data_IF_020283099241
#
_entry.id   IF_020283099241
#
_cell.length_a   1.000
_cell.length_b   1.000
_cell.length_c   1.000
_cell.angle_alpha   90.00
_cell.angle_beta   90.00
_cell.angle_gamma   90.00
#
_symmetry.space_group_name_H-M   'P 1'
#
loop_
_entity.id
_entity.type
_entity.pdbx_description
1 polymer ?
#
# COMPACT_ATOMS: atom_id res chain seq x y z
N UNK A 1 -14.39 4.87 -13.92
CA UNK A 1 -14.01 4.98 -12.51
C UNK A 1 -14.49 4.13 -11.79
N UNK A 2 -13.68 3.27 -11.23
CA UNK A 2 -14.09 2.97 -9.89
C UNK A 2 -13.55 3.32 -8.55
N UNK A 3 -14.86 4.01 -8.06
CA UNK A 3 -14.70 4.50 -6.51
C UNK A 3 -14.59 3.30 -5.50
N UNK A 4 -13.55 2.54 -5.30
CA UNK A 4 -14.10 1.43 -4.27
C UNK A 4 -13.99 1.99 -2.84
N UNK A 5 -14.66 1.58 -2.24
CA UNK A 5 -15.48 2.29 -0.75
C UNK A 5 -13.80 1.83 -0.20
N UNK A 6 -13.21 3.48 1.00
CA UNK A 6 -12.37 2.87 1.63
C UNK A 6 -13.37 3.55 2.86
N UNK A 7 -12.58 2.38 4.27
CA UNK A 7 -12.99 2.44 5.79
C UNK A 7 -12.17 3.54 6.11
N UNK A 8 -12.63 4.10 6.59
CA UNK A 8 -11.78 5.27 7.84
C UNK A 8 -11.88 5.03 9.21
N UNK A 9 -11.30 4.51 10.60
CA UNK A 9 -11.12 4.02 11.52
C UNK A 9 -10.38 4.95 12.45
N UNK A 10 -10.92 6.04 13.04
CA UNK A 10 -9.94 7.42 13.79
C UNK A 10 -10.22 6.86 15.06
N UNK A 11 -8.89 6.65 16.06
CA UNK A 11 -7.85 6.33 17.64
C UNK A 11 -7.78 7.10 17.55
N UNK A 12 -8.54 7.47 19.09
CA UNK A 12 -7.51 7.62 20.48
C UNK A 12 -7.94 7.99 21.85
N UNK A 13 -6.86 8.10 22.53
CA UNK A 13 -6.90 7.46 24.07
C UNK A 13 -6.47 8.62 24.64
N UNK A 14 -7.54 8.82 25.95
CA UNK A 14 -7.11 10.52 26.78
C UNK A 14 -6.19 9.80 27.79
N UNK A 15 -6.03 8.19 28.13
CA UNK A 15 -4.97 7.79 29.44
C UNK A 15 -4.10 6.86 28.59
N UNK A 16 -3.67 6.58 27.47
CA UNK A 16 -2.98 5.64 26.93
C UNK A 16 -1.09 6.16 26.14
N UNK A 17 -0.48 4.98 25.87
CA UNK A 17 0.87 5.58 25.66
C UNK A 17 0.75 5.58 24.60
N UNK A 18 -0.03 6.54 23.38
CA UNK A 18 -0.09 7.33 22.24
C UNK A 18 0.37 8.73 22.52
N UNK A 19 0.91 8.98 22.07
CA UNK A 19 1.07 10.61 22.18
C UNK A 19 0.73 11.83 20.84
N UNK A 20 0.25 10.69 19.99
CA UNK A 20 -0.59 11.36 18.98
C UNK A 20 -1.52 10.62 18.18
N UNK A 21 -2.84 11.30 18.08
CA UNK A 21 -4.34 10.39 17.72
C UNK A 21 -3.63 9.24 16.29
N UNK A 22 -4.60 8.69 15.91
CA UNK A 22 -4.09 7.68 14.71
C UNK A 22 -5.30 7.16 14.00
N UNK A 23 -5.31 7.00 12.98
CA UNK A 23 -6.33 6.53 11.96
C UNK A 23 -6.03 5.42 10.64
N UNK A 24 -7.00 4.58 11.04
CA UNK A 24 -6.26 3.62 9.90
C UNK A 24 -7.29 3.66 8.88
N UNK A 25 -7.03 3.89 7.52
CA UNK A 25 -7.23 3.59 6.28
C UNK A 25 -7.20 2.21 5.31
N UNK A 26 -8.34 1.78 5.34
CA UNK A 26 -8.24 0.54 3.97
C UNK A 26 -8.90 1.03 2.99
N UNK A 27 -8.31 0.50 1.88
CA UNK A 27 -8.83 0.49 0.41
C UNK A 27 -9.43 -0.90 -0.33
N UNK A 28 -9.99 -0.57 -1.09
CA UNK A 28 -10.72 -1.75 -1.65
C UNK A 28 -10.16 -1.38 -3.07
N UNK A 29 -9.66 -2.11 -3.95
CA UNK A 29 -9.28 -2.17 -5.41
C UNK A 29 -9.64 -3.38 -6.58
N UNK A 30 -9.76 -2.95 -8.08
CA UNK A 30 -10.28 -3.89 -8.57
C UNK A 30 -8.83 -4.54 -9.17
N UNK A 31 -7.59 -3.71 -8.94
CA UNK A 31 -6.51 -3.83 -9.73
C UNK A 31 -5.53 -3.47 -8.91
N UNK A 32 -4.20 -4.16 -9.06
CA UNK A 32 -2.89 -3.66 -8.26
C UNK A 32 -1.70 -4.33 -9.08
N UNK A 33 -0.84 -3.44 -9.20
CA UNK A 33 0.49 -3.32 -9.41
C UNK A 33 1.37 -2.92 -8.31
N UNK A 34 2.97 -3.73 -8.22
CA UNK A 34 4.16 -3.45 -7.43
C UNK A 34 5.20 -3.46 -7.87
N UNK A 35 5.91 -2.34 -7.62
CA UNK A 35 7.13 -2.28 -8.33
C UNK A 35 8.23 -2.30 -6.95
N UNK A 36 9.35 -3.41 -7.17
CA UNK A 36 10.38 -3.55 -6.04
C UNK A 36 11.51 -2.85 -6.79
N UNK A 37 12.16 -1.86 -6.10
CA UNK A 37 13.59 -1.37 -6.75
C UNK A 37 14.56 -1.47 -5.58
N UNK A 38 15.40 -2.87 -6.54
CA UNK A 38 16.61 -2.99 -5.77
C UNK A 38 17.49 -2.05 -5.62
N UNK A 39 18.62 -2.03 -4.63
CA UNK A 39 19.20 -1.56 -4.08
C UNK A 39 21.28 -1.80 -4.79
N UNK A 40 21.91 -1.03 -5.53
CA UNK A 40 22.97 -1.53 -5.54
C UNK A 40 23.69 -1.68 -4.33
N UNK A 41 24.33 -2.67 -3.74
CA UNK A 41 25.32 -2.85 -2.91
C UNK A 41 26.91 -2.02 -2.93
N UNK A 42 26.88 -1.79 -3.80
CA UNK A 42 28.06 -0.33 -4.26
C UNK A 42 27.72 0.74 -3.56
N UNK A 43 26.72 1.67 -4.06
CA UNK A 43 26.50 2.95 -4.05
C UNK A 43 25.34 3.53 -3.69
N UNK A 44 24.30 2.10 -3.65
CA UNK A 44 22.85 2.34 -3.04
C UNK A 44 21.79 3.19 -3.97
N UNK A 45 22.69 3.05 -5.41
CA UNK A 45 21.64 3.39 -6.34
C UNK A 45 20.66 2.48 -6.99
N UNK A 46 19.86 2.68 -7.95
CA UNK A 46 18.85 1.97 -8.18
C UNK A 46 19.32 0.54 -8.75
N UNK A 47 19.02 -0.62 -8.88
CA UNK A 47 20.11 -1.80 -9.27
C UNK A 47 18.86 -2.25 -10.13
N UNK A 48 17.87 -2.07 -10.58
CA UNK A 48 16.85 -2.85 -11.58
C UNK A 48 15.50 -3.05 -10.65
N UNK A 49 14.32 -3.18 -11.25
CA UNK A 49 13.22 -3.50 -10.84
C UNK A 49 12.10 -4.51 -11.17
N UNK A 50 12.04 -4.62 -10.06
CA UNK A 50 10.34 -6.84 -9.96
C UNK A 50 9.34 -5.94 -9.72
N UNK A 51 8.67 -6.31 -11.03
CA UNK A 51 7.94 -5.83 -10.91
C UNK A 51 6.13 -6.97 -10.86
N UNK A 52 4.91 -6.60 -10.05
CA UNK A 52 4.20 -8.10 -10.34
C UNK A 52 2.47 -7.43 -10.02
N UNK A 53 1.78 -7.96 -10.50
CA UNK A 53 0.34 -7.06 -10.50
C UNK A 53 -0.47 -8.01 -11.18
N UNK A 54 -1.70 -7.90 -10.35
CA UNK A 54 -2.79 -8.80 -10.52
C UNK A 54 -4.45 -7.76 -10.93
N UNK A 55 -4.92 -8.22 -11.65
CA UNK A 55 -6.53 -7.54 -12.24
C UNK A 55 -7.35 -8.84 -11.60
N UNK A 56 -8.23 -7.97 -10.45
CA UNK A 56 -9.11 -8.79 -9.67
C UNK A 56 -10.38 -9.14 -10.14
N UNK A 57 -11.07 -8.09 -11.36
CA UNK A 57 -11.74 -7.98 -11.96
C UNK A 57 -12.23 -8.62 -12.58
N UNK A 58 -10.53 -9.07 -13.16
CA UNK A 58 -10.87 -10.04 -14.57
C UNK A 58 -9.96 -11.70 -14.21
N UNK A 59 -9.43 -11.21 -12.69
CA UNK A 59 -8.86 -12.61 -12.44
C UNK A 59 -7.99 -13.16 -13.06
N UNK A 60 -6.83 -12.13 -13.46
CA UNK A 60 -5.27 -12.71 -14.19
C UNK A 60 -4.21 -11.36 -13.59
N UNK A 61 -3.33 -12.29 -14.16
CA UNK A 61 -2.34 -11.86 -13.93
C UNK A 61 -2.10 -10.49 -15.06
N UNK A 62 -1.18 -9.19 -14.81
CA UNK A 62 -1.40 -7.79 -15.41
C UNK A 62 0.02 -7.94 -16.27
#
# INVERSE_FOLDING_TARGET
SECASSVLSPGGSAQGGETLPLEEVSFNYGKIEWTYTQQKRADGSGGGNVAAGWDLEKNVKV
#
